data_IF_383121266821
#
_entry.id   IF_383121266821
#
_cell.length_a   1.000
_cell.length_b   1.000
_cell.length_c   1.000
_cell.angle_alpha   90.00
_cell.angle_beta   90.00
_cell.angle_gamma   90.00
#
_symmetry.space_group_name_H-M   'P 1'
#
loop_
_entity.id
_entity.type
_entity.pdbx_description
1 polymer ?
#
# COMPACT_ATOMS: atom_id res chain seq x y z
N UNK A 1 -12.80 -3.58 65.27
CA UNK A 1 -11.72 -3.59 64.93
C UNK A 1 -12.41 -3.89 63.45
N UNK A 2 -12.85 -2.97 62.22
CA UNK A 2 -13.70 -3.60 60.78
C UNK A 2 -12.22 -3.34 59.95
N UNK A 3 -12.25 -4.70 59.30
CA UNK A 3 -11.15 -4.44 57.81
C UNK A 3 -12.09 -4.59 56.84
N UNK A 4 -12.35 -3.43 55.92
CA UNK A 4 -13.17 -2.77 54.87
C UNK A 4 -12.30 -3.92 53.40
N UNK A 5 -12.97 -4.33 53.17
CA UNK A 5 -12.59 -5.05 51.62
C UNK A 5 -12.63 -3.80 50.96
N UNK A 6 -11.80 -3.31 49.99
CA UNK A 6 -11.69 -2.77 48.99
C UNK A 6 -12.13 -3.81 47.74
N UNK A 7 -13.00 -3.35 47.00
CA UNK A 7 -12.93 -4.29 45.65
C UNK A 7 -12.23 -3.54 44.44
N UNK A 8 -11.48 -4.73 44.37
CA UNK A 8 -11.20 -4.25 42.96
C UNK A 8 -11.77 -4.45 41.93
N UNK A 9 -12.04 -3.19 40.71
CA UNK A 9 -13.03 -3.46 39.89
C UNK A 9 -11.76 -4.00 38.77
N UNK A 10 -11.89 -5.15 38.11
CA UNK A 10 -11.15 -5.39 36.77
C UNK A 10 -12.05 -4.49 35.47
N UNK A 11 -10.61 -4.00 34.81
CA UNK A 11 -10.78 -2.91 34.00
C UNK A 11 -11.13 -3.82 33.28
N UNK A 12 -12.20 -4.56 32.24
CA UNK A 12 -11.46 -5.68 31.43
C UNK A 12 -11.53 -4.45 29.80
N UNK A 13 -10.60 -4.84 28.99
CA UNK A 13 -10.01 -4.35 27.98
C UNK A 13 -11.11 -3.65 26.94
N UNK A 14 -10.83 -2.00 26.96
CA UNK A 14 -11.46 -1.36 25.96
C UNK A 14 -11.23 -1.66 24.29
N UNK A 15 -11.76 -2.94 23.40
CA UNK A 15 -10.68 -2.75 22.36
C UNK A 15 -11.06 -1.93 21.50
N UNK A 16 -10.04 -1.37 21.29
CA UNK A 16 -9.53 -0.09 20.44
C UNK A 16 -9.86 -0.15 19.11
N UNK A 17 -10.99 -0.29 18.50
CA UNK A 17 -11.26 -0.18 17.43
C UNK A 17 -10.63 0.71 16.31
N UNK A 18 -9.68 0.45 15.68
CA UNK A 18 -8.94 1.36 14.62
C UNK A 18 -9.90 2.21 13.95
N UNK A 19 -10.03 3.62 14.16
CA UNK A 19 -10.74 4.17 13.39
C UNK A 19 -10.10 4.91 12.31
N UNK A 20 -9.97 4.56 11.15
CA UNK A 20 -9.13 4.75 10.05
C UNK A 20 -9.57 6.48 9.93
N UNK A 21 -10.66 7.06 10.10
CA UNK A 21 -11.16 8.55 10.10
C UNK A 21 -10.59 9.15 10.90
N UNK A 22 -10.29 8.55 12.50
CA UNK A 22 -9.85 9.43 13.32
C UNK A 22 -8.19 10.08 13.71
N UNK A 23 -7.57 9.51 12.36
CA UNK A 23 -6.34 9.53 12.78
C UNK A 23 -5.46 10.83 12.28
N UNK A 24 -6.12 11.62 11.48
CA UNK A 24 -5.82 12.43 10.68
C UNK A 24 -6.61 13.93 11.12
N UNK A 25 -7.11 14.38 12.02
CA UNK A 25 -7.02 15.89 12.42
C UNK A 25 -5.53 16.37 11.99
N UNK A 26 -5.01 16.49 11.01
CA UNK A 26 -4.18 17.35 10.58
C UNK A 26 -4.92 18.69 9.89
N UNK A 27 -5.00 19.39 10.81
CA UNK A 27 -5.49 20.77 10.52
C UNK A 27 -5.00 21.28 8.71
N UNK A 28 -5.87 20.51 7.87
CA UNK A 28 -5.29 21.13 6.08
C UNK A 28 -6.09 22.83 6.36
N UNK A 29 -5.63 23.63 6.34
CA UNK A 29 -6.01 25.29 6.12
C UNK A 29 -6.47 24.86 4.53
N UNK A 30 -7.72 25.13 4.53
CA UNK A 30 -9.02 25.30 3.15
C UNK A 30 -8.05 26.41 2.29
N UNK A 31 -6.99 26.43 1.72
CA UNK A 31 -6.56 27.58 1.19
C UNK A 31 -5.43 26.97 0.34
N UNK A 32 -5.42 26.89 -0.74
CA UNK A 32 -3.94 27.57 -2.00
C UNK A 32 -3.58 26.69 -2.86
N UNK A 33 -3.98 24.94 -2.44
CA UNK A 33 -3.71 23.57 -3.23
C UNK A 33 -5.19 23.27 -3.80
N UNK A 34 -5.14 22.59 -5.54
CA UNK A 34 -6.30 22.47 -4.98
C UNK A 34 -6.09 20.80 -5.06
N UNK A 35 -7.58 20.22 -4.33
CA UNK A 35 -7.33 18.60 -3.58
C UNK A 35 -7.04 17.80 -4.81
N UNK A 36 -6.10 17.14 -4.47
CA UNK A 36 -5.56 16.03 -5.21
C UNK A 36 -6.06 15.33 -6.09
N UNK A 37 -5.86 15.37 -7.07
CA UNK A 37 -6.39 13.84 -8.31
C UNK A 37 -6.33 12.58 -7.91
N UNK A 38 -7.14 11.68 -7.35
CA UNK A 38 -6.35 10.34 -7.53
C UNK A 38 -6.91 9.23 -8.52
N UNK A 39 -6.23 9.03 -9.24
CA UNK A 39 -6.77 7.41 -9.99
C UNK A 39 -6.84 6.53 -8.91
N UNK A 40 -8.22 5.68 -8.93
CA UNK A 40 -8.43 4.46 -8.17
C UNK A 40 -8.80 3.67 -9.31
N UNK A 41 -7.91 2.39 -9.27
CA UNK A 41 -8.21 1.52 -10.43
C UNK A 41 -9.29 0.16 -9.78
N UNK A 42 -10.30 0.06 -9.89
CA UNK A 42 -11.43 -0.80 -9.87
C UNK A 42 -10.85 -2.16 -9.75
N UNK A 43 -9.01 -2.88 -9.72
CA UNK A 43 -8.86 -4.38 -9.54
C UNK A 43 -9.20 -5.38 -10.45
N UNK A 44 -9.70 -6.14 -9.79
CA UNK A 44 -10.19 -7.59 -10.44
C UNK A 44 -11.83 -7.73 -10.65
N UNK A 45 -12.45 -7.84 -12.05
CA UNK A 45 -13.56 -7.30 -12.12
C UNK A 45 -14.37 -8.28 -11.54
N UNK A 46 -13.72 -9.70 -11.28
CA UNK A 46 -14.25 -11.15 -10.62
C UNK A 46 -14.15 -10.93 -8.77
N UNK A 47 -13.13 -9.90 -8.63
CA UNK A 47 -12.88 -9.73 -7.15
C UNK A 47 -14.08 -9.14 -6.39
N UNK A 48 -13.24 -8.58 -5.05
CA UNK A 48 -13.90 -7.73 -4.17
C UNK A 48 -13.28 -6.08 -4.45
N UNK A 49 -12.90 -6.00 -5.50
CA UNK A 49 -12.36 -4.26 -5.82
C UNK A 49 -13.40 -3.44 -6.42
N UNK A 50 -14.17 -4.39 -7.34
CA UNK A 50 -15.25 -3.44 -7.28
C UNK A 50 -16.31 -2.90 -5.96
N UNK A 51 -16.48 -3.39 -5.06
CA UNK A 51 -17.49 -3.36 -3.75
C UNK A 51 -16.19 -2.82 -2.78
N UNK A 52 -15.19 -3.18 -3.00
CA UNK A 52 -14.62 -1.81 -1.80
C UNK A 52 -14.51 -0.68 -2.31
N UNK A 53 -14.13 -0.15 -3.38
CA UNK A 53 -13.95 0.90 -4.23
C UNK A 53 -15.17 1.58 -3.87
N UNK A 54 -16.23 1.13 -4.52
CA UNK A 54 -17.75 1.43 -3.62
C UNK A 54 -18.45 2.30 -2.90
N UNK A 55 -17.75 1.01 -1.60
CA UNK A 55 -17.74 1.72 -0.02
C UNK A 55 -17.03 2.40 -0.05
N UNK A 56 -15.68 2.62 -0.21
CA UNK A 56 -14.83 3.77 -0.16
C UNK A 56 -15.29 4.93 -0.19
N UNK A 57 -15.71 5.22 -1.30
CA UNK A 57 -16.21 6.28 -2.09
C UNK A 57 -17.94 6.98 -1.44
N UNK A 58 -18.23 6.08 -0.59
CA UNK A 58 -19.44 6.27 -0.07
C UNK A 58 -19.32 7.47 1.14
N UNK A 59 -18.22 7.70 1.77
CA UNK A 59 -17.81 8.26 2.57
C UNK A 59 -17.64 10.31 1.95
N UNK A 60 -18.35 10.77 2.60
CA UNK A 60 -18.51 12.11 2.30
C UNK A 60 -16.93 12.55 2.38
N UNK A 61 -16.11 12.33 3.74
CA UNK A 61 -14.88 12.77 3.99
C UNK A 61 -13.62 12.29 2.29
N UNK A 62 -13.70 11.37 2.31
CA UNK A 62 -12.88 11.07 1.07
C UNK A 62 -12.83 12.35 -0.21
N UNK A 63 -14.07 12.61 -0.44
CA UNK A 63 -14.50 13.86 -1.70
C UNK A 63 -13.95 15.21 -0.77
N UNK A 64 -14.10 15.28 0.39
CA UNK A 64 -13.30 16.97 1.05
C UNK A 64 -12.26 16.82 1.21
N UNK A 65 -11.46 15.84 1.04
CA UNK A 65 -10.06 15.33 0.94
C UNK A 65 -9.11 15.72 -0.49
N UNK A 66 -9.81 14.87 -1.41
CA UNK A 66 -9.21 14.41 -2.66
C UNK A 66 -10.28 14.55 -3.79
N UNK A 67 -9.96 14.49 -5.09
CA UNK A 67 -11.11 13.96 -6.50
C UNK A 67 -10.51 12.75 -6.70
N UNK A 68 -11.49 11.50 -6.33
CA UNK A 68 -11.27 10.31 -6.69
C UNK A 68 -11.71 9.81 -8.37
N UNK A 69 -11.09 9.71 -9.01
CA UNK A 69 -11.02 9.28 -10.28
C UNK A 69 -11.19 7.96 -10.30
N UNK A 70 -12.30 6.64 -10.17
CA UNK A 70 -12.12 5.52 -10.70
C UNK A 70 -11.87 5.09 -11.98
N UNK A 71 -10.90 3.92 -12.43
CA UNK A 71 -10.64 3.22 -13.68
C UNK A 71 -11.24 2.21 -13.42
N UNK A 72 -12.38 1.75 -14.32
CA UNK A 72 -13.10 0.61 -14.35
C UNK A 72 -13.80 0.49 -16.09
N UNK A 73 -15.14 -0.61 -15.40
CA UNK A 73 -15.82 -0.64 -16.04
C UNK A 73 -17.25 -0.37 -15.50
N UNK A 74 -17.99 0.45 -16.49
CA UNK A 74 -19.44 0.74 -15.93
C UNK A 74 -20.27 -0.51 -15.32
N UNK A 75 -20.21 -1.27 -16.15
CA UNK A 75 -21.69 -2.47 -15.84
C UNK A 75 -20.84 -3.33 -14.42
N UNK A 76 -19.68 -3.76 -14.41
CA UNK A 76 -19.38 -4.32 -13.48
C UNK A 76 -19.17 -3.21 -12.05
N UNK A 77 -19.74 -1.95 -12.31
CA UNK A 77 -19.54 -0.82 -10.63
C UNK A 77 -21.19 -1.22 -10.44
N UNK A 78 -21.82 -1.35 -11.59
CA UNK A 78 -23.54 -0.98 -11.62
C UNK A 78 -23.94 -2.49 -11.14
N UNK A 79 -23.13 -3.63 -11.40
CA UNK A 79 -23.25 -5.15 -10.80
C UNK A 79 -22.90 -4.97 -9.46
N UNK A 80 -22.06 -4.41 -8.31
CA UNK A 80 -20.85 -4.13 -7.25
C UNK A 80 -22.19 -3.42 -6.66
N UNK A 81 -22.84 -2.48 -7.32
CA UNK A 81 -23.83 -1.30 -6.59
C UNK A 81 -24.67 -2.02 -5.86
N UNK A 82 -25.29 -3.12 -6.35
CA UNK A 82 -26.21 -4.21 -5.77
C UNK A 82 -25.82 -4.78 -4.48
N UNK A 83 -24.75 -5.19 -4.59
CA UNK A 83 -24.06 -6.06 -3.08
C UNK A 83 -23.79 -5.19 -2.37
N UNK A 84 -23.66 -3.67 -2.29
CA UNK A 84 -23.37 -3.25 -1.57
C UNK A 84 -24.61 -2.00 -0.65
N UNK A 85 -25.82 -2.23 -1.30
CA UNK A 85 -26.77 -2.09 -1.17
C UNK A 85 -26.93 -0.36 -1.88
N UNK A 86 -26.62 0.06 -2.74
CA UNK A 86 -26.29 1.31 -3.62
C UNK A 86 -26.96 0.76 -4.39
N UNK A 87 -28.00 0.75 -5.04
CA UNK A 87 -29.04 0.71 -6.60
C UNK A 87 -28.97 2.10 -6.66
N UNK A 88 -29.02 2.27 -8.23
CA UNK A 88 -29.02 3.30 -8.31
C UNK A 88 -27.92 4.36 -8.59
N UNK A 89 -26.76 4.42 -8.28
CA UNK A 89 -25.55 4.89 -7.73
C UNK A 89 -25.43 5.60 -9.40
N UNK A 90 -24.98 6.73 -9.00
CA UNK A 90 -25.14 7.58 -10.30
C UNK A 90 -23.15 7.96 -10.51
N UNK A 91 -22.81 7.81 -11.93
CA UNK A 91 -21.82 8.01 -12.54
C UNK A 91 -21.82 9.10 -13.67
N UNK A 92 -21.06 9.93 -12.92
CA UNK A 92 -20.20 11.10 -13.56
C UNK A 92 -18.99 10.34 -14.83
N UNK A 93 -19.29 9.74 -15.80
CA UNK A 93 -18.35 9.15 -16.83
C UNK A 93 -17.59 10.41 -17.97
N UNK A 94 -16.23 10.33 -17.83
CA UNK A 94 -15.47 11.49 -18.31
C UNK A 94 -14.47 10.45 -19.12
N UNK A 95 -13.76 11.05 -20.28
CA UNK A 95 -12.48 10.73 -21.11
C UNK A 95 -11.52 11.25 -20.55
N UNK A 96 -11.79 12.76 -19.89
CA UNK A 96 -10.32 13.38 -19.25
C UNK A 96 -10.71 13.82 -18.10
N UNK A 97 -9.93 13.10 -16.87
CA UNK A 97 -9.56 13.79 -15.53
C UNK A 97 -10.38 14.66 -15.13
N UNK A 98 -9.78 15.84 -15.77
CA UNK A 98 -9.79 17.68 -15.91
C UNK A 98 -11.69 17.70 -15.75
N UNK A 99 -11.94 16.79 -16.59
CA UNK A 99 -13.56 17.24 -16.52
C UNK A 99 -14.64 17.01 -15.46
N UNK A 100 -13.72 16.17 -14.90
CA UNK A 100 -14.74 15.17 -13.48
C UNK A 100 -15.66 16.18 -12.37
N UNK A 101 -16.76 15.94 -12.22
CA UNK A 101 -17.19 16.50 -10.94
C UNK A 101 -16.56 16.22 -9.35
N UNK A 102 -16.73 15.13 -9.49
CA UNK A 102 -15.82 14.30 -8.15
C UNK A 102 -16.60 15.10 -6.88
N UNK A 103 -17.76 14.59 -7.05
CA UNK A 103 -19.01 14.98 -5.52
C UNK A 103 -19.51 13.99 -4.96
N UNK A 104 -19.14 14.17 -3.76
CA UNK A 104 -20.18 13.08 -3.17
C UNK A 104 -21.51 12.66 -3.75
N UNK A 105 -21.43 11.19 -3.45
CA UNK A 105 -22.93 10.76 -4.39
C UNK A 105 -22.95 10.24 -5.88
N UNK A 106 -21.61 10.89 -6.58
CA UNK A 106 -21.62 10.69 -7.71
C UNK A 106 -20.30 9.64 -8.08
N UNK A 107 -19.99 8.89 -8.34
CA UNK A 107 -19.09 8.22 -8.94
C UNK A 107 -18.23 8.59 -10.32
N UNK A 108 -17.23 9.62 -10.04
CA UNK A 108 -16.51 9.91 -11.53
C UNK A 108 -15.92 8.71 -12.03
N UNK A 109 -16.29 8.53 -13.48
CA UNK A 109 -15.48 7.21 -13.60
C UNK A 109 -15.07 7.69 -15.22
N UNK A 110 -13.40 6.86 -15.33
CA UNK A 110 -13.01 6.75 -16.75
C UNK A 110 -13.22 5.11 -17.00
N UNK A 111 -14.68 5.36 -17.78
CA UNK A 111 -14.68 3.92 -18.18
C UNK A 111 -13.86 3.24 -19.57
N UNK A 112 -13.27 2.17 -19.25
CA UNK A 112 -12.88 1.45 -19.99
C UNK A 112 -13.80 0.62 -20.97
N UNK A 113 -14.46 0.29 -20.88
CA UNK A 113 -15.20 -0.50 -21.64
C UNK A 113 -15.25 -1.89 -21.96
N UNK A 114 -14.03 -2.75 -21.24
CA UNK A 114 -13.24 -4.03 -21.36
C UNK A 114 -13.56 -5.54 -20.68
N UNK A 115 -14.53 -4.85 -19.81
CA UNK A 115 -14.76 -6.69 -18.67
C UNK A 115 -16.13 -6.40 -18.83
N UNK A 116 -16.98 -7.26 -19.85
CA UNK A 116 -18.12 -8.06 -19.85
C UNK A 116 -18.51 -8.68 -18.39
N UNK A 117 -19.95 -8.23 -18.63
CA UNK A 117 -19.82 -9.00 -17.28
C UNK A 117 -20.19 -10.74 -17.32
N UNK A 118 -20.64 -11.14 -18.59
CA UNK A 118 -20.65 -12.79 -18.92
C UNK A 118 -19.28 -13.24 -18.96
N UNK A 119 -17.57 -12.26 -19.07
CA UNK A 119 -16.88 -12.66 -19.17
C UNK A 119 -16.26 -12.62 -18.42
N UNK A 120 -16.36 -12.16 -17.02
CA UNK A 120 -16.10 -11.73 -15.66
C UNK A 120 -17.00 -12.03 -14.78
N UNK A 121 -17.44 -13.37 -14.34
CA UNK A 121 -18.21 -14.16 -13.78
C UNK A 121 -17.39 -14.14 -12.02
N UNK A 122 -18.17 -13.52 -11.38
CA UNK A 122 -17.95 -13.20 -9.79
C UNK A 122 -17.42 -14.59 -9.08
N UNK A 123 -16.29 -14.35 -8.35
CA UNK A 123 -15.59 -15.26 -7.61
C UNK A 123 -15.49 -16.26 -8.49
N UNK A 124 -14.80 -15.83 -9.87
CA UNK A 124 -13.60 -17.05 -11.15
C UNK A 124 -12.90 -16.29 -11.45
N UNK A 125 -11.82 -16.73 -12.01
CA UNK A 125 -10.53 -16.80 -12.63
C UNK A 125 -11.39 -16.46 -13.94
N UNK A 126 -10.87 -15.87 -14.70
CA UNK A 126 -10.58 -15.32 -16.06
C UNK A 126 -10.05 -14.53 -16.45
N UNK A 127 -9.34 -14.89 -18.26
CA UNK A 127 -8.31 -13.84 -19.10
C UNK A 127 -8.96 -12.64 -18.82
N UNK A 128 -10.39 -12.60 -19.50
CA UNK A 128 -10.94 -10.93 -19.97
C UNK A 128 -10.77 -10.60 -18.45
N UNK A 129 -11.15 -10.78 -16.85
CA UNK A 129 -10.87 -10.29 -16.41
C UNK A 129 -9.17 -9.62 -15.69
N UNK A 130 -8.76 -10.47 -16.01
CA UNK A 130 -6.64 -10.36 -15.85
C UNK A 130 -6.42 -9.27 -16.48
N UNK A 131 -6.85 -9.62 -17.61
CA UNK A 131 -6.56 -8.24 -19.17
C UNK A 131 -6.95 -7.04 -18.50
N UNK A 132 -8.40 -6.95 -18.23
CA UNK A 132 -9.46 -5.73 -17.45
C UNK A 132 -8.42 -5.03 -16.47
N UNK A 133 -8.06 -5.84 -15.25
CA UNK A 133 -7.51 -5.48 -14.47
C UNK A 133 -6.07 -4.95 -14.53
N UNK A 134 -5.49 -5.39 -15.33
CA UNK A 134 -3.84 -4.96 -15.82
C UNK A 134 -4.21 -3.18 -16.74
N UNK A 135 -5.12 -3.20 -17.74
CA UNK A 135 -5.32 -2.29 -18.59
C UNK A 135 -6.11 -1.23 -17.71
N UNK A 136 -6.56 -1.23 -16.78
CA UNK A 136 -6.79 -0.15 -15.00
C UNK A 136 -5.61 0.05 -14.70
N UNK A 137 -4.77 -0.55 -14.79
CA UNK A 137 -3.25 -0.13 -14.37
C UNK A 137 -2.31 0.32 -15.15
N UNK A 138 -2.09 -0.04 -16.32
CA UNK A 138 -1.66 0.86 -17.36
C UNK A 138 -1.97 2.46 -17.12
N UNK A 139 -3.36 2.17 -17.80
CA UNK A 139 -4.30 3.23 -17.76
C UNK A 139 -4.04 4.67 -16.62
N UNK A 140 -4.15 4.42 -15.02
CA UNK A 140 -3.46 5.00 -13.87
C UNK A 140 -2.23 5.37 -14.25
N UNK A 141 -1.23 4.55 -14.40
CA UNK A 141 0.00 5.00 -14.56
C UNK A 141 0.22 5.59 -15.46
N UNK A 142 -0.14 5.73 -17.27
CA UNK A 142 0.32 6.79 -17.74
C UNK A 142 -0.31 8.07 -17.78
N UNK A 143 -1.58 7.67 -16.74
CA UNK A 143 -2.31 9.63 -16.49
C UNK A 143 -1.34 10.17 -15.38
N UNK A 144 -0.84 8.74 -14.44
CA UNK A 144 0.36 9.57 -13.61
C UNK A 144 1.74 10.31 -14.14
N UNK A 145 2.28 9.26 -15.23
CA UNK A 145 3.63 9.71 -15.84
C UNK A 145 3.21 10.97 -16.64
N UNK A 146 1.97 11.39 -17.12
CA UNK A 146 1.75 12.69 -17.47
C UNK A 146 1.07 13.49 -16.78
N UNK A 147 1.37 13.44 -15.59
CA UNK A 147 0.97 14.66 -14.78
C UNK A 147 -0.47 15.06 -14.60
N UNK A 148 -1.37 14.05 -14.96
CA UNK A 148 -3.40 14.72 -15.00
C UNK A 148 -3.02 13.80 -14.02
N UNK A 149 -2.75 12.28 -13.13
CA UNK A 149 -3.82 12.66 -11.77
C UNK A 149 -2.18 12.40 -11.00
N UNK A 150 -2.45 12.90 -9.62
CA UNK A 150 -1.22 13.29 -8.93
C UNK A 150 -0.80 11.52 -7.90
N UNK A 151 -1.59 10.70 -7.63
CA UNK A 151 -1.49 9.45 -7.26
C UNK A 151 -2.14 8.56 -7.62
N UNK A 152 -1.61 7.04 -7.98
CA UNK A 152 -2.62 6.06 -8.44
C UNK A 152 -3.11 5.08 -6.75
N UNK A 153 -3.75 4.92 -6.74
CA UNK A 153 -4.35 3.96 -5.25
C UNK A 153 -4.91 3.00 -6.39
N UNK A 154 -4.53 1.22 -6.04
CA UNK A 154 -4.78 0.30 -6.48
C UNK A 154 -6.17 -0.72 -5.95
N UNK A 155 -6.97 -1.01 -6.20
CA UNK A 155 -7.83 -2.31 -5.61
C UNK A 155 -6.74 -3.73 -6.05
N UNK A 156 -7.30 -4.74 -5.55
CA UNK A 156 -6.59 -5.88 -5.94
C UNK A 156 -6.85 -6.80 -7.17
N UNK A 157 -5.74 -6.99 -7.82
CA UNK A 157 -5.99 -8.01 -9.34
C UNK A 157 -5.58 -9.46 -8.38
N UNK A 158 -6.38 -10.48 -9.45
CA UNK A 158 -5.88 -11.98 -9.29
C UNK A 158 -4.72 -12.22 -10.54
N UNK A 159 -3.62 -12.74 -9.84
CA UNK A 159 -2.00 -13.19 -10.14
C UNK A 159 -2.49 -14.44 -11.63
N UNK A 160 -3.40 -15.39 -11.12
CA UNK A 160 -3.71 -16.43 -11.72
C UNK A 160 -4.20 -15.86 -13.55
N UNK A 161 -5.87 -14.95 -13.17
CA UNK A 161 -6.61 -14.04 -14.15
C UNK A 161 -5.18 -13.27 -15.17
N UNK A 162 -4.21 -12.39 -14.35
CA UNK A 162 -3.52 -11.65 -15.07
C UNK A 162 -2.61 -12.72 -15.87
N UNK A 163 -1.91 -13.36 -15.38
CA UNK A 163 -1.01 -14.62 -16.22
C UNK A 163 -1.60 -15.47 -17.32
N UNK A 164 -3.35 -15.96 -16.99
CA UNK A 164 -4.08 -16.17 -17.78
C UNK A 164 -4.33 -15.32 -19.16
N UNK A 165 -4.25 -13.65 -19.20
CA UNK A 165 -4.11 -13.02 -19.75
C UNK A 165 -3.01 -12.35 -20.62
N UNK A 166 -1.72 -13.60 -20.41
CA UNK A 166 -0.59 -13.48 -21.12
C UNK A 166 -0.02 -12.48 -20.49
N UNK A 167 -0.48 -11.43 -19.03
CA UNK A 167 1.06 -10.77 -18.73
C UNK A 167 1.67 -11.39 -17.08
N UNK A 168 2.59 -11.74 -17.30
CA UNK A 168 3.23 -12.63 -16.39
C UNK A 168 4.16 -12.01 -15.27
N UNK A 169 3.48 -11.06 -14.63
CA UNK A 169 4.06 -10.15 -13.79
C UNK A 169 4.19 -11.21 -12.33
N UNK A 170 4.79 -10.69 -11.10
CA UNK A 170 4.08 -11.29 -9.78
C UNK A 170 3.38 -10.49 -9.31
N UNK A 171 3.43 -9.13 -9.45
CA UNK A 171 2.21 -8.23 -9.21
C UNK A 171 2.40 -6.91 -9.80
N UNK A 172 1.68 -5.83 -8.91
CA UNK A 172 1.49 -4.51 -9.47
C UNK A 172 3.22 -3.79 -9.35
N UNK A 173 3.69 -4.19 -8.40
CA UNK A 173 5.09 -3.53 -8.54
C UNK A 173 5.80 -3.72 -9.61
N UNK A 174 6.40 -4.87 -9.85
CA UNK A 174 6.51 -5.28 -11.35
C UNK A 174 6.08 -4.88 -12.76
N UNK A 175 4.80 -4.67 -12.73
CA UNK A 175 3.99 -4.69 -13.61
C UNK A 175 4.14 -2.87 -14.18
N UNK A 176 4.52 -2.27 -12.95
CA UNK A 176 4.71 -0.53 -12.80
C UNK A 176 6.04 -0.45 -13.23
N UNK A 177 6.93 -1.36 -12.35
CA UNK A 177 8.24 -0.89 -12.93
C UNK A 177 8.87 -0.80 -14.18
N UNK A 178 8.03 -2.32 -15.10
CA UNK A 178 8.51 -1.80 -16.59
C UNK A 178 7.80 -0.99 -16.74
N UNK A 179 6.60 -0.63 -16.58
CA UNK A 179 5.70 0.62 -17.46
C UNK A 179 6.29 1.42 -17.06
N UNK A 180 7.24 1.78 -16.14
CA UNK A 180 7.57 3.24 -16.06
C UNK A 180 8.94 3.11 -15.97
N UNK A 181 9.56 1.97 -16.43
CA UNK A 181 11.18 1.98 -16.89
C UNK A 181 11.60 1.89 -15.61
N UNK A 182 10.87 1.77 -14.38
CA UNK A 182 11.84 2.30 -13.00
C UNK A 182 12.90 0.46 -13.04
N UNK A 183 14.51 1.16 -12.89
CA UNK A 183 15.33 0.32 -12.67
C UNK A 183 15.40 -0.41 -11.10
N UNK A 184 15.20 0.21 -10.21
CA UNK A 184 15.04 -0.40 -8.92
C UNK A 184 13.62 0.07 -8.10
N UNK A 185 13.00 -0.96 -7.68
CA UNK A 185 11.82 -1.08 -7.05
C UNK A 185 11.55 -1.83 -5.67
N UNK A 186 11.11 -1.70 -4.63
CA UNK A 186 10.90 -2.52 -3.71
C UNK A 186 9.20 -2.12 -2.90
N UNK A 187 8.67 -2.86 -2.51
CA UNK A 187 7.59 -2.69 -1.47
C UNK A 187 7.82 -2.26 -0.17
N UNK A 188 7.07 -0.94 0.02
CA UNK A 188 7.20 -0.80 1.46
C UNK A 188 5.54 -0.47 2.20
N UNK A 189 5.90 -1.58 3.51
CA UNK A 189 4.27 -1.88 3.92
C UNK A 189 4.27 -0.76 5.04
N UNK A 190 3.60 0.15 5.24
CA UNK A 190 2.76 1.25 6.12
C UNK A 190 1.57 0.42 7.14
N UNK A 191 2.35 0.20 8.20
CA UNK A 191 0.96 0.22 9.31
C UNK A 191 1.03 1.23 9.89
N UNK A 192 -0.15 1.75 11.00
CA UNK A 192 -0.30 2.40 12.29
C UNK A 192 1.18 3.06 13.07
N UNK A 193 1.37 1.92 13.50
CA UNK A 193 2.91 1.67 13.97
C UNK A 193 4.30 1.40 13.06
N UNK A 194 4.06 0.79 12.48
CA UNK A 194 5.22 0.19 11.85
C UNK A 194 5.47 0.52 10.31
N UNK A 195 6.74 0.66 9.62
CA UNK A 195 6.79 0.92 8.56
C UNK A 195 8.16 -0.28 8.35
N UNK A 196 7.84 -1.15 6.96
CA UNK A 196 8.48 -1.85 6.57
C UNK A 196 9.18 -1.64 5.08
N UNK A 197 10.44 -2.11 4.53
CA UNK A 197 10.84 -2.14 3.18
C UNK A 197 11.56 -3.34 3.36
N UNK A 198 11.71 -4.22 1.93
CA UNK A 198 12.40 -5.35 1.82
C UNK A 198 13.04 -5.55 0.77
N UNK A 199 14.09 -6.22 1.60
CA UNK A 199 15.38 -6.23 0.30
C UNK A 199 14.78 -7.49 -0.59
N UNK A 200 13.90 -8.48 -0.90
CA UNK A 200 13.42 -9.38 -1.06
C UNK A 200 12.17 -9.98 -0.95
N UNK A 201 11.09 -10.24 -1.90
CA UNK A 201 9.69 -10.68 -1.20
C UNK A 201 9.49 -11.70 -2.06
N UNK A 202 8.67 -12.08 -3.25
CA UNK A 202 7.96 -13.30 -3.34
C UNK A 202 9.10 -14.11 -4.49
N UNK A 203 9.69 -14.82 -3.38
CA UNK A 203 11.18 -15.49 -4.40
C UNK A 203 11.40 -17.05 -2.89
N UNK A 204 11.61 -17.47 -3.44
CA UNK A 204 12.13 -19.03 -2.29
C UNK A 204 12.96 -18.54 -1.41
N UNK A 205 12.97 -18.88 -0.10
CA UNK A 205 13.91 -18.36 0.58
C UNK A 205 15.14 -18.17 0.67
N UNK A 206 15.46 -19.64 0.19
CA UNK A 206 16.86 -20.05 -0.54
C UNK A 206 17.60 -19.11 -1.71
N UNK A 207 16.25 -18.17 -2.37
CA UNK A 207 16.61 -17.26 -3.12
C UNK A 207 17.03 -16.02 -2.43
N UNK A 208 15.60 -15.66 -1.27
CA UNK A 208 16.00 -14.41 -1.39
C UNK A 208 17.26 -14.03 -0.33
N UNK A 209 17.99 -15.00 0.70
CA UNK A 209 19.28 -15.18 1.06
C UNK A 209 20.10 -14.66 -0.32
N UNK A 210 20.09 -15.43 -1.06
CA UNK A 210 21.01 -15.20 -2.36
C UNK A 210 21.20 -13.56 -2.70
N UNK A 211 19.86 -12.99 -2.26
CA UNK A 211 19.75 -11.34 -3.03
C UNK A 211 19.87 -10.38 -1.85
N UNK A 212 20.49 -10.76 -0.48
CA UNK A 212 20.75 -9.95 0.27
C UNK A 212 22.12 -10.00 -0.34
N UNK A 213 22.32 -9.21 -1.03
CA UNK A 213 24.06 -8.89 -1.33
C UNK A 213 24.17 -6.98 -0.83
N UNK A 214 25.36 -6.31 -0.85
CA UNK A 214 25.73 -5.21 -0.28
C UNK A 214 24.49 -4.32 -1.05
N UNK A 215 25.11 -4.31 -2.70
CA UNK A 215 24.56 -3.77 -3.72
C UNK A 215 22.81 -3.53 -3.23
N UNK A 216 21.78 -4.45 -3.12
CA UNK A 216 20.74 -4.20 -3.22
C UNK A 216 20.34 -3.88 -1.94
N UNK A 217 20.56 -3.75 -0.58
CA UNK A 217 21.09 -3.35 0.43
C UNK A 217 21.07 -2.17 0.42
N UNK A 218 21.82 -1.80 0.09
CA UNK A 218 22.34 -0.24 0.25
C UNK A 218 21.10 0.64 -0.97
N UNK A 219 20.94 0.17 -2.03
CA UNK A 219 19.37 0.46 -2.82
C UNK A 219 18.16 0.32 -1.76
N UNK A 220 18.12 -0.61 -1.29
CA UNK A 220 16.94 -0.66 -0.58
C UNK A 220 16.71 0.72 0.94
N UNK A 221 17.89 0.54 1.63
CA UNK A 221 18.34 1.63 2.26
C UNK A 221 17.77 2.85 2.18
N UNK A 222 18.06 3.46 0.86
CA UNK A 222 18.14 4.78 -0.04
C UNK A 222 16.95 5.15 -0.49
N UNK A 223 15.57 3.83 -0.96
CA UNK A 223 14.56 3.84 -1.24
C UNK A 223 13.71 3.87 0.41
N UNK A 224 14.19 3.00 1.08
CA UNK A 224 13.62 3.27 2.88
C UNK A 224 13.39 5.07 3.18
N UNK A 225 14.71 5.64 3.28
CA UNK A 225 15.04 7.08 3.31
C UNK A 225 14.50 7.73 2.48
N UNK A 226 14.37 7.65 0.99
CA UNK A 226 13.65 8.25 0.22
C UNK A 226 11.76 8.16 0.85
N UNK A 227 11.19 7.24 0.75
CA UNK A 227 9.64 6.99 1.11
C UNK A 227 9.60 7.23 2.32
N UNK A 228 10.83 7.60 3.34
CA UNK A 228 10.27 8.58 4.40
C UNK A 228 9.96 9.82 4.39
N UNK A 229 10.84 10.24 3.89
CA UNK A 229 10.89 11.88 3.22
C UNK A 229 9.55 11.82 2.33
N UNK A 230 9.16 11.26 1.57
CA UNK A 230 7.39 11.49 0.75
C UNK A 230 6.97 10.81 2.10
N UNK A 231 6.61 10.54 2.94
CA UNK A 231 5.93 10.27 3.81
C UNK A 231 6.12 11.68 4.89
N UNK A 232 6.82 12.42 4.38
CA UNK A 232 7.08 13.56 5.45
C UNK A 232 7.76 13.46 7.05
N UNK A 233 8.70 12.33 6.79
CA UNK A 233 9.61 12.25 8.13
C UNK A 233 10.92 12.93 7.40
N UNK A 234 11.32 14.55 7.99
CA UNK A 234 12.23 14.84 7.84
C UNK A 234 13.77 14.49 7.98
N UNK A 235 13.78 13.36 8.79
CA UNK A 235 14.72 13.11 9.32
C UNK A 235 14.72 11.70 9.56
N UNK A 236 14.72 10.74 9.19
CA UNK A 236 14.40 9.10 9.22
C UNK A 236 15.12 8.09 9.62
N UNK A 237 14.81 8.13 11.22
CA UNK A 237 15.51 6.46 11.45
C UNK A 237 15.41 5.36 11.42
N UNK A 238 16.63 4.70 10.14
CA UNK A 238 15.79 3.70 9.35
C UNK A 238 16.87 2.31 10.25
N UNK A 239 16.14 1.41 10.96
CA UNK A 239 16.68 0.48 11.04
C UNK A 239 16.62 -0.88 10.07
N UNK A 240 18.28 -1.34 10.25
CA UNK A 240 18.54 -2.40 9.05
C UNK A 240 18.29 -4.15 10.10
N UNK A 241 17.68 -4.83 9.86
CA UNK A 241 17.28 -6.28 9.86
C UNK A 241 18.46 -7.15 9.98
N UNK A 242 18.78 -7.91 11.50
CA UNK A 242 20.00 -8.80 10.44
C UNK A 242 19.48 -10.24 9.88
N UNK A 243 19.86 -10.41 9.15
CA UNK A 243 19.58 -12.04 8.10
C UNK A 243 19.19 -13.04 8.99
N UNK A 244 20.46 -13.58 10.15
CA UNK A 244 20.99 -14.52 10.73
C UNK A 244 20.12 -14.26 12.39
N UNK A 245 20.17 -15.04 13.49
CA UNK A 245 19.86 -15.08 14.35
C UNK A 245 20.87 -14.15 15.21
N UNK A 246 20.14 -13.26 15.78
CA UNK A 246 21.11 -12.43 16.76
C UNK A 246 21.82 -11.37 16.18
N UNK A 247 21.85 -11.09 14.61
CA UNK A 247 22.38 -10.41 13.93
C UNK A 247 23.47 -11.34 13.25
N UNK A 248 23.60 -12.09 13.53
CA UNK A 248 25.07 -13.08 13.31
C UNK A 248 25.37 -13.21 14.43
N UNK A 249 25.75 -12.55 15.36
CA UNK A 249 26.25 -12.74 16.55
C UNK A 249 28.08 -12.59 16.48
N UNK A 250 28.70 -11.78 15.54
CA UNK A 250 29.68 -11.94 15.10
C UNK A 250 30.34 -13.42 14.59
N UNK A 251 29.36 -13.31 13.95
CA UNK A 251 30.01 -14.64 12.45
C UNK A 251 29.19 -16.07 13.22
N UNK A 252 28.68 -16.46 14.55
CA UNK A 252 28.55 -17.50 15.15
C UNK A 252 27.34 -18.05 14.16
N UNK A 253 26.17 -17.23 13.82
CA UNK A 253 24.93 -17.98 13.06
C UNK A 253 25.14 -17.64 11.66
N UNK A 254 26.48 -17.03 11.22
CA UNK A 254 26.25 -16.85 9.42
C UNK A 254 27.26 -15.66 9.76
N UNK A 255 27.33 -15.04 8.43
CA UNK A 255 28.88 -13.74 7.70
C UNK A 255 27.83 -13.17 7.33
N UNK A 256 26.34 -13.35 6.92
CA UNK A 256 26.03 -12.32 6.13
C UNK A 256 25.80 -10.64 6.08
N UNK A 257 26.01 -10.92 8.07
CA UNK A 257 25.88 -9.12 8.57
C UNK A 257 26.89 -8.59 8.12
N UNK A 258 28.15 -8.94 8.30
CA UNK A 258 29.51 -8.50 8.11
C UNK A 258 30.01 -8.21 6.88
N UNK A 259 29.73 -8.86 5.78
CA UNK A 259 29.72 -9.38 4.48
C UNK A 259 29.08 -8.25 3.36
N UNK A 260 28.18 -8.47 3.49
CA UNK A 260 26.59 -7.93 2.94
C UNK A 260 26.03 -6.17 3.47
N UNK A 261 25.68 -6.55 4.99
CA UNK A 261 24.90 -6.03 5.45
C UNK A 261 25.60 -4.79 6.18
N UNK A 262 26.27 -4.77 6.96
CA UNK A 262 27.25 -3.74 7.69
C UNK A 262 28.07 -3.05 6.44
N UNK A 263 28.82 -3.45 5.68
CA UNK A 263 29.42 -2.54 4.72
C UNK A 263 28.42 -1.65 3.63
N UNK A 264 26.72 -2.58 3.31
CA UNK A 264 26.10 -1.58 2.75
C UNK A 264 25.46 -0.15 3.85
N UNK A 265 25.28 -0.73 5.50
CA UNK A 265 24.90 0.45 6.12
C UNK A 265 26.16 1.20 6.31
N UNK A 266 27.71 1.10 6.08
CA UNK A 266 28.61 1.83 6.42
C UNK A 266 28.48 3.25 5.14
N UNK A 267 28.37 2.97 4.17
CA UNK A 267 27.94 3.20 3.21
C UNK A 267 26.89 4.22 3.18
N UNK A 268 26.11 4.18 3.23
CA UNK A 268 24.37 4.76 3.40
C UNK A 268 24.95 6.11 5.27
N UNK A 269 25.76 5.51 5.90
CA UNK A 269 26.29 6.53 6.99
C UNK A 269 27.39 7.33 6.33
N UNK A 270 28.17 7.46 5.66
CA UNK A 270 29.21 8.15 4.77
C UNK A 270 28.15 9.04 3.82
N UNK A 271 27.03 8.50 4.04
CA UNK A 271 26.49 9.53 2.79
C UNK A 271 25.64 10.66 3.79
N UNK A 272 25.61 10.44 5.12
CA UNK A 272 24.73 10.90 6.01
C UNK A 272 23.56 10.95 6.56
N UNK A 273 23.24 9.36 6.26
CA UNK A 273 21.51 8.92 6.18
C UNK A 273 21.76 8.39 7.37
N UNK A 274 20.94 8.75 8.70
CA UNK A 274 20.66 8.09 9.92
C UNK A 274 20.26 6.35 9.84
N UNK A 275 21.44 5.31 9.68
CA UNK A 275 20.70 3.97 9.83
C UNK A 275 21.94 3.38 11.07
N UNK A 276 20.71 2.11 11.31
CA UNK A 276 21.64 1.51 12.37
C UNK A 276 22.60 0.45 12.09
N UNK A 277 22.97 0.01 13.05
CA UNK A 277 24.18 -1.45 12.67
C UNK A 277 22.92 -2.64 12.61
N UNK A 278 23.17 -3.35 12.07
CA UNK A 278 22.17 -4.64 12.10
C UNK A 278 21.52 -4.70 13.28
N UNK A 279 20.37 -5.13 13.11
CA UNK A 279 19.39 -5.06 14.65
C UNK A 279 19.46 -6.94 14.51
N UNK A 280 19.38 -7.29 15.91
CA UNK A 280 18.51 -8.71 15.93
C UNK A 280 17.13 -8.82 15.64
N UNK A 281 16.45 -9.54 14.70
CA UNK A 281 15.40 -9.50 13.54
C UNK A 281 14.54 -9.90 14.90
N UNK A 282 14.64 -10.58 15.79
CA UNK A 282 13.53 -11.12 16.99
C UNK A 282 13.12 -9.49 17.53
N UNK A 283 13.80 -9.03 18.03
CA UNK A 283 13.48 -7.35 18.64
C UNK A 283 13.98 -6.26 17.79
N UNK A 284 14.33 -5.86 16.86
CA UNK A 284 13.96 -5.13 15.95
C UNK A 284 12.69 -4.11 15.72
N UNK A 285 11.52 -5.08 15.48
CA UNK A 285 10.01 -4.49 14.94
C UNK A 285 9.58 -4.41 16.06
N UNK A 286 9.59 -4.84 17.79
CA UNK A 286 9.02 -4.25 18.68
C UNK A 286 9.70 -2.79 18.73
N UNK A 287 11.08 -2.38 18.78
CA UNK A 287 11.49 -1.09 18.59
C UNK A 287 11.08 -0.62 17.84
N UNK A 288 10.89 -0.50 16.73
CA UNK A 288 10.14 0.28 15.95
C UNK A 288 8.88 0.41 16.12
N UNK A 289 7.85 -0.12 16.54
CA UNK A 289 6.99 0.02 17.42
C UNK A 289 6.98 0.81 18.40
N UNK A 290 7.68 0.59 18.98
CA UNK A 290 7.91 1.63 19.71
C UNK A 290 8.02 3.61 19.90
N UNK A 291 8.48 3.09 18.97
CA UNK A 291 8.85 4.70 18.25
C UNK A 291 10.45 4.51 18.40
N UNK A 292 11.12 3.43 18.44
CA UNK A 292 12.76 4.46 18.17
C UNK A 292 13.41 4.14 16.84
N UNK A 293 12.51 3.89 15.98
CA UNK A 293 12.70 3.71 14.06
C UNK A 293 11.48 3.98 13.94
N UNK A 294 11.54 4.52 12.90
CA UNK A 294 10.58 5.07 11.59
C UNK A 294 10.26 4.17 10.87
N UNK A 295 11.27 3.54 10.16
CA UNK A 295 11.09 2.31 9.45
C UNK A 295 12.07 1.21 9.58
N UNK A 296 11.61 -0.02 8.50
CA UNK A 296 12.87 -1.22 9.33
C UNK A 296 12.85 -2.10 8.33
N UNK A 297 14.42 -2.10 7.76
CA UNK A 297 14.65 -2.67 6.24
C UNK A 297 14.85 -4.38 6.74
N UNK A 298 13.55 -5.05 6.07
CA UNK A 298 13.67 -6.43 6.21
C UNK A 298 14.33 -7.08 5.08
N UNK A 299 15.34 -8.54 5.14
CA UNK A 299 16.01 -8.83 4.30
C UNK A 299 15.11 -9.55 3.62
N UNK A 300 13.88 -10.26 4.00
CA UNK A 300 12.86 -11.02 3.03
C UNK A 300 11.63 -10.96 3.60
N UNK A 301 10.74 -11.43 2.37
CA UNK A 301 9.29 -11.61 3.12
C UNK A 301 8.44 -11.61 4.59
N UNK A 302 8.90 -12.74 4.70
CA UNK A 302 8.13 -13.16 5.93
C UNK A 302 8.52 -12.61 7.47
N UNK A 303 9.91 -11.97 7.07
CA UNK A 303 10.37 -11.02 8.28
C UNK A 303 10.00 -9.77 8.34
N UNK A 304 9.48 -9.71 7.70
CA UNK A 304 8.89 -8.39 7.31
C UNK A 304 7.51 -8.28 7.95
N UNK A 305 6.61 -9.08 6.69
CA UNK A 305 5.22 -9.39 6.57
C UNK A 305 4.68 -10.04 8.02
N UNK A 306 4.87 -10.51 8.58
CA UNK A 306 4.49 -11.38 10.13
C UNK A 306 3.98 -10.27 10.83
N UNK A 307 5.52 -9.71 11.44
CA UNK A 307 5.03 -8.72 12.31
C UNK A 307 3.75 -7.45 12.15
N UNK A 308 4.11 -7.07 10.41
CA UNK A 308 2.81 -5.96 9.77
C UNK A 308 1.47 -6.67 10.14
N UNK A 309 1.92 -8.04 9.83
CA UNK A 309 0.42 -8.66 9.81
C UNK A 309 -0.56 -8.69 10.90
N UNK A 310 0.64 -9.12 12.02
CA UNK A 310 -0.02 -9.13 13.59
C UNK A 310 -0.07 -7.68 14.03
N UNK A 311 0.15 -6.84 13.89
CA UNK A 311 -0.29 -5.38 13.99
C UNK A 311 -1.35 -4.75 12.88
N UNK A 312 -1.14 -4.74 11.92
CA UNK A 312 -2.15 -4.10 11.10
C UNK A 312 -2.68 -4.80 9.72
N UNK A 313 -3.38 -6.25 10.19
CA UNK A 313 -3.69 -6.73 9.07
C UNK A 313 -5.07 -6.09 8.21
N UNK A 314 -5.90 -5.57 8.91
CA UNK A 314 -7.05 -4.99 8.20
C UNK A 314 -6.76 -3.29 7.66
N UNK A 315 -5.46 -2.64 8.35
CA UNK A 315 -5.29 -0.77 7.90
C UNK A 315 -3.78 -1.27 7.12
N UNK A 316 -3.13 -2.15 6.92
CA UNK A 316 -1.73 -2.43 5.88
C UNK A 316 -1.92 -1.75 4.86
N UNK A 317 -0.99 -0.57 4.70
CA UNK A 317 -1.03 -0.35 2.84
C UNK A 317 0.36 -0.73 2.46
N UNK A 318 -0.65 -1.24 1.34
CA UNK A 318 1.65 -1.71 0.72
C UNK A 318 1.57 -0.51 -0.57
N UNK A 319 2.95 0.26 -0.48
CA UNK A 319 3.52 1.13 -1.28
C UNK A 319 4.59 0.27 -2.23
N UNK A 320 4.17 1.03 -3.76
CA UNK A 320 5.19 0.77 -4.91
C UNK A 320 6.73 1.96 -4.54
N UNK A 321 7.84 1.75 -4.19
CA UNK A 321 8.67 2.86 -3.40
C UNK A 321 9.94 2.35 -4.68
N UNK A 322 10.47 3.31 -5.60
CA UNK A 322 11.07 3.60 -6.71
C UNK A 322 10.80 3.79 -7.85
N UNK A 323 9.08 3.91 -7.69
CA UNK A 323 8.80 4.28 -8.66
C UNK A 323 8.99 5.70 -9.32
N UNK A 324 8.67 6.87 -10.17
CA UNK A 324 8.38 8.16 -10.98
C UNK A 324 7.44 8.26 -10.37
N UNK A 325 6.00 7.47 -9.91
CA UNK A 325 4.49 8.40 -9.33
C UNK A 325 4.46 7.52 -8.36
N UNK A 326 3.80 8.01 -7.60
CA UNK A 326 3.13 7.51 -6.11
C UNK A 326 2.23 6.83 -6.29
N UNK A 327 2.31 5.81 -5.78
CA UNK A 327 1.71 4.46 -6.15
C UNK A 327 0.90 3.93 -4.51
N UNK A 328 -0.14 3.67 -4.12
CA UNK A 328 -0.47 3.11 -3.19
C UNK A 328 -1.27 1.63 -3.34
N UNK A 329 -1.63 1.26 -2.63
CA UNK A 329 -2.57 -0.22 -2.68
C UNK A 329 -3.08 -0.71 -0.84
N UNK A 330 -4.44 -1.15 -1.61
CA UNK A 330 -4.81 -2.01 -0.37
C UNK A 330 -3.45 -3.30 -0.24
N UNK A 331 -3.75 -4.44 0.92
CA UNK A 331 -2.83 -5.26 1.36
C UNK A 331 -3.72 -6.09 1.66
N UNK A 332 -4.48 -6.85 0.57
CA UNK A 332 -5.11 -7.85 0.74
C UNK A 332 -5.51 -8.74 -0.71
N UNK A 333 -5.92 -9.47 -0.84
CA UNK A 333 -6.02 -10.39 -2.48
C UNK A 333 -7.52 -10.14 -3.02
N UNK A 334 -7.85 -10.40 -3.94
CA UNK A 334 -9.14 -10.72 -4.23
C UNK A 334 -10.20 -10.89 -3.81
N UNK A 335 -10.04 -12.19 -2.84
CA UNK A 335 -11.07 -12.84 -1.75
C UNK A 335 -12.11 -13.22 -2.82
N UNK A 336 -11.60 -14.06 -4.04
CA UNK A 336 -12.81 -14.36 -4.41
C UNK A 336 -13.99 -15.61 -4.13
N UNK A 337 -13.82 -16.38 -2.63
CA UNK A 337 -14.68 -16.39 -1.70
C UNK A 337 -15.71 -15.65 -1.16
N UNK A 338 -15.67 -14.38 -0.72
CA UNK A 338 -16.54 -13.32 -0.37
C UNK A 338 -16.94 -12.37 -1.53
N UNK A 339 -16.62 -12.86 -2.86
CA UNK A 339 -16.70 -11.70 -3.84
C UNK A 339 -18.54 -11.66 -4.42
N UNK A 340 -19.09 -10.76 -3.90
CA UNK A 340 -20.58 -10.51 -4.73
C UNK A 340 -21.28 -10.36 -3.67
N UNK A 341 -20.90 -10.75 -2.36
CA UNK A 341 -21.85 -10.64 -1.45
C UNK A 341 -21.56 -9.66 -0.34
N UNK A 342 -20.68 -8.43 -0.63
CA UNK A 342 -21.20 -7.47 -0.15
C UNK A 342 -20.70 -7.16 1.23
N UNK A 343 -19.79 -8.65 1.88
CA UNK A 343 -19.12 -8.65 3.00
C UNK A 343 -17.34 -8.13 3.17
N UNK A 344 -17.21 -7.44 1.88
CA UNK A 344 -15.53 -7.45 2.02
C UNK A 344 -15.19 -5.82 2.23
N UNK A 345 -14.39 -5.37 2.93
CA UNK A 345 -14.30 -4.65 4.21
C UNK A 345 -13.56 -3.31 3.32
N UNK A 346 -13.83 -2.05 3.57
CA UNK A 346 -13.10 -0.81 2.12
C UNK A 346 -11.89 -0.07 3.58
N UNK A 347 -11.48 -0.61 4.69
CA UNK A 347 -10.65 -0.10 5.26
C UNK A 347 -9.06 0.39 4.95
N UNK A 348 -8.34 -1.01 3.83
CA UNK A 348 -7.52 -0.96 4.00
C UNK A 348 -7.44 0.12 2.63
N UNK A 349 -8.45 -0.10 1.75
CA UNK A 349 -8.63 1.35 0.54
C UNK A 349 -8.24 2.65 1.22
N UNK A 350 -9.16 3.00 2.45
CA UNK A 350 -9.46 4.38 2.77
C UNK A 350 -7.83 4.54 3.43
N UNK A 351 -7.42 3.72 3.77
CA UNK A 351 -5.93 3.84 4.69
C UNK A 351 -4.96 3.56 3.22
N UNK A 352 -5.10 3.50 1.98
CA UNK A 352 -4.48 3.73 0.88
C UNK A 352 -4.11 5.13 0.35
N UNK A 353 -5.56 5.68 0.22
CA UNK A 353 -6.12 7.05 -0.03
C UNK A 353 -5.43 7.94 1.03
N UNK A 354 -5.09 7.60 2.49
CA UNK A 354 -4.24 8.40 3.33
C UNK A 354 -3.16 8.53 3.04
N UNK A 355 -3.15 7.36 2.79
CA UNK A 355 -1.06 7.19 2.58
C UNK A 355 -0.81 8.07 1.42
N UNK A 356 -1.80 7.75 -0.27
CA UNK A 356 -1.39 8.30 -0.93
C UNK A 356 -1.28 9.81 -1.18
N UNK A 357 -2.61 10.30 0.02
CA UNK A 357 -2.64 12.19 0.41
C UNK A 357 -1.36 12.57 0.90
N UNK A 358 -1.04 12.02 2.00
CA UNK A 358 0.14 11.98 2.92
C UNK A 358 1.78 12.59 1.93
N UNK A 359 1.88 11.22 0.75
CA UNK A 359 2.87 11.31 -0.13
C UNK A 359 2.83 12.51 -1.35
N UNK A 360 1.17 12.83 -1.60
CA UNK A 360 1.22 14.06 -2.25
C UNK A 360 1.37 15.37 -1.80
N UNK A 361 1.33 15.55 -0.26
CA UNK A 361 1.33 16.70 0.41
C UNK A 361 2.71 16.78 0.88
N UNK A 362 3.49 16.04 0.26
CA UNK A 362 5.14 16.23 0.76
C UNK A 362 5.33 16.23 -0.38
N UNK A 363 5.31 15.99 -1.36
CA UNK A 363 5.81 16.42 -2.49
C UNK A 363 5.60 18.16 -2.71
N UNK A 364 4.55 18.07 -3.21
CA UNK A 364 4.15 19.81 -2.80
C UNK A 364 5.15 20.43 -2.23
N UNK A 365 5.31 20.51 -1.10
CA UNK A 365 6.36 21.07 -0.36
C UNK A 365 7.57 21.14 -0.44
N UNK A 366 8.53 20.11 -1.23
CA UNK A 366 9.78 19.95 -1.55
C UNK A 366 10.14 20.57 -3.33
N UNK A 367 9.34 21.43 -3.45
CA UNK A 367 8.89 22.16 -5.15
C UNK A 367 9.72 23.77 -4.40
N UNK A 368 10.23 24.05 -3.44
CA UNK A 368 10.59 25.45 -3.23
C UNK A 368 11.94 25.46 -2.71
#
# INVERSE_FOLDING_TARGET
MELRARGDRLILGREVCYNPLAVFEVAMTEDSMGRALLAITMGDPAGVGPEIVLKALRHAVVYRRCRPLVLGDRRILERAASWVGSPGLEFDVVDDPAAGRYTSGAITLLNLTNAPPGECPTGQVSAAAGRAAVEYVFRACDLAMAGAVDAVVTAPLNKAAMNLAGFAYAGHTELLAERTGAPEVSMLLVGPKLRVVHVSTHVALAEAIRRVTRARVETVIDLAHTSCLALGISAPRIAVAGLNPHAGEGGLFGDQEEREILPAVCSARARGLNVSDPQPPDTVFLRAVKGEFDVVVAMYHDQGHIPMKLLAFDSGVNVSIGLPIIRTSVDHGTAFDIAGSGQAREDSLLAAIDVALQMVAAHGTSAY
#
